data_IF_220761181042
#
_entry.id   IF_220761181042
#
_cell.length_a   1.000
_cell.length_b   1.000
_cell.length_c   1.000
_cell.angle_alpha   90.00
_cell.angle_beta   90.00
_cell.angle_gamma   90.00
#
_symmetry.space_group_name_H-M   'P 1'
#
loop_
_entity.id
_entity.type
_entity.pdbx_description
1 polymer ?
#
# COMPACT_ATOMS: atom_id res chain seq x y z
N UNK A 1 -25.95 -3.33 5.13
CA UNK A 1 -26.20 -4.45 4.32
C UNK A 1 -25.03 -5.18 4.60
N UNK A 2 -24.02 -4.99 3.68
CA UNK A 2 -22.73 -5.78 3.94
C UNK A 2 -22.37 -6.46 4.91
N UNK A 3 -22.07 -5.40 6.05
CA UNK A 3 -21.65 -5.65 7.14
C UNK A 3 -22.63 -7.16 7.94
N UNK A 4 -23.67 -7.26 7.77
CA UNK A 4 -24.40 -8.63 8.20
C UNK A 4 -24.10 -9.75 7.09
N UNK A 5 -23.51 -9.65 5.97
CA UNK A 5 -23.39 -10.97 5.23
C UNK A 5 -22.52 -11.84 6.80
N UNK A 6 -22.70 -13.20 6.18
CA UNK A 6 -21.50 -14.34 7.26
C UNK A 6 -20.29 -13.82 7.20
N UNK A 7 -19.64 -14.35 8.10
CA UNK A 7 -17.85 -14.18 8.13
C UNK A 7 -17.23 -14.83 6.81
N UNK A 8 -16.23 -14.40 6.29
CA UNK A 8 -15.30 -14.91 5.27
C UNK A 8 -14.48 -13.73 4.95
N UNK A 9 -14.35 -13.82 3.34
CA UNK A 9 -13.19 -13.06 2.12
C UNK A 9 -14.09 -11.72 2.18
N UNK A 10 -13.69 -10.77 2.20
CA UNK A 10 -14.42 -9.80 1.08
C UNK A 10 -13.43 -8.88 0.75
N UNK A 11 -13.48 -7.94 -0.33
CA UNK A 11 -12.66 -6.96 -1.14
C UNK A 11 -13.42 -5.92 -0.61
N UNK A 12 -12.59 -4.68 -0.88
CA UNK A 12 -12.87 -3.43 -1.08
C UNK A 12 -12.13 -2.85 -2.10
N UNK A 13 -12.50 -2.50 -3.38
CA UNK A 13 -11.74 -2.37 -4.13
C UNK A 13 -11.85 -0.65 -4.58
N UNK A 14 -11.17 0.42 -4.37
CA UNK A 14 -11.32 1.77 -3.96
C UNK A 14 -9.67 2.49 -4.77
N UNK A 15 -9.63 3.44 -5.70
CA UNK A 15 -8.76 4.56 -6.08
C UNK A 15 -8.21 4.21 -4.95
N UNK A 16 -6.31 5.17 -5.05
CA UNK A 16 -6.09 5.65 -4.35
C UNK A 16 -6.47 7.10 -3.95
N UNK A 17 -6.44 7.26 -2.36
CA UNK A 17 -7.37 8.68 -2.35
C UNK A 17 -8.80 8.47 -1.99
N UNK A 18 -9.37 7.12 -2.61
CA UNK A 18 -10.88 7.16 -1.97
C UNK A 18 -11.07 7.17 -0.68
N UNK A 19 -10.60 7.15 0.06
CA UNK A 19 -10.98 6.52 1.58
C UNK A 19 -10.67 5.17 2.16
N UNK A 20 -10.41 4.48 1.47
CA UNK A 20 -10.42 3.00 1.74
C UNK A 20 -10.25 3.04 3.27
N UNK A 21 -9.27 3.37 4.18
CA UNK A 21 -8.38 3.46 5.15
C UNK A 21 -9.64 3.21 6.65
N UNK A 22 -10.67 4.48 5.91
CA UNK A 22 -11.87 4.55 7.10
C UNK A 22 -12.76 3.63 6.49
N UNK A 23 -13.42 3.68 5.29
CA UNK A 23 -14.29 2.47 4.92
C UNK A 23 -13.89 1.10 5.40
N UNK A 24 -12.67 0.76 5.04
CA UNK A 24 -12.57 -0.82 5.63
C UNK A 24 -12.39 -1.07 7.13
N UNK A 25 -12.22 0.21 7.71
CA UNK A 25 -12.57 0.33 9.10
C UNK A 25 -13.75 0.57 9.71
N UNK A 26 -14.64 0.51 9.08
CA UNK A 26 -15.83 1.33 9.41
C UNK A 26 -16.97 0.02 8.96
N UNK A 27 -16.44 -0.62 8.25
CA UNK A 27 -16.74 -1.64 7.43
C UNK A 27 -16.50 -3.01 8.96
N UNK A 28 -15.17 -2.82 8.86
CA UNK A 28 -15.19 -4.10 10.04
C UNK A 28 -15.51 -4.02 11.49
N UNK A 29 -15.66 -2.78 11.88
CA UNK A 29 -16.19 -2.40 12.79
C UNK A 29 -18.04 -2.93 12.90
N UNK A 30 -18.65 -2.14 11.81
CA UNK A 30 -20.03 -2.58 11.83
C UNK A 30 -20.20 -4.65 11.43
N UNK A 31 -19.31 -5.12 11.08
CA UNK A 31 -19.35 -6.70 10.71
C UNK A 31 -19.07 -7.23 11.99
N UNK A 32 -17.94 -6.92 12.61
CA UNK A 32 -17.17 -7.39 13.92
C UNK A 32 -18.67 -7.30 15.21
N UNK A 33 -19.10 -6.41 15.35
CA UNK A 33 -20.78 -6.20 15.73
C UNK A 33 -21.83 -7.21 15.52
N UNK A 34 -21.66 -7.04 14.41
CA UNK A 34 -22.53 -7.90 13.69
C UNK A 34 -22.73 -9.71 14.21
N UNK A 35 -21.69 -9.77 13.81
CA UNK A 35 -21.22 -11.29 14.59
C UNK A 35 -20.31 -11.67 15.21
N UNK A 36 -20.53 -10.46 16.74
CA UNK A 36 -20.08 -10.86 17.98
C UNK A 36 -18.51 -11.45 17.94
N UNK A 37 -17.69 -10.69 16.53
CA UNK A 37 -15.99 -10.61 16.96
C UNK A 37 -15.41 -9.79 17.84
N UNK A 38 -14.32 -10.24 18.21
CA UNK A 38 -13.78 -9.42 19.35
C UNK A 38 -13.21 -8.03 19.11
N UNK A 39 -12.10 -8.03 17.85
CA UNK A 39 -11.50 -7.10 17.50
C UNK A 39 -11.12 -7.17 15.77
N UNK A 40 -10.97 -5.81 15.61
CA UNK A 40 -10.27 -6.12 14.50
C UNK A 40 -8.55 -5.51 14.34
N UNK A 41 -8.37 -6.41 13.58
CA UNK A 41 -6.64 -6.64 12.94
C UNK A 41 -6.42 -5.95 11.66
N UNK A 42 -6.13 -4.74 12.18
CA UNK A 42 -5.51 -3.99 10.49
C UNK A 42 -4.33 -3.74 10.00
N UNK A 43 -3.74 -4.95 8.88
CA UNK A 43 -2.47 -5.11 8.58
C UNK A 43 -1.90 -3.92 7.47
N UNK A 44 -0.50 -4.11 7.74
CA UNK A 44 -0.11 -2.81 6.84
C UNK A 44 0.97 -3.47 6.31
N UNK A 45 1.30 -3.23 4.74
CA UNK A 45 2.82 -3.71 4.75
C UNK A 45 3.65 -2.66 4.51
N UNK A 46 3.97 -1.54 4.80
CA UNK A 46 4.92 -0.82 5.84
C UNK A 46 4.80 -0.39 7.22
N UNK A 47 6.15 -0.12 7.75
CA UNK A 47 6.59 0.27 8.58
C UNK A 47 6.47 2.27 8.67
N UNK A 48 6.76 2.53 7.38
CA UNK A 48 6.46 4.09 7.66
C UNK A 48 4.95 4.49 7.73
N UNK A 49 3.93 3.30 7.26
CA UNK A 49 2.92 3.73 6.94
C UNK A 49 2.34 3.48 8.36
N UNK A 50 2.55 2.56 9.48
CA UNK A 50 1.93 2.03 10.49
C UNK A 50 1.39 3.07 11.47
N UNK A 51 2.78 4.08 11.62
CA UNK A 51 2.03 5.36 12.80
C UNK A 51 1.52 6.32 12.46
N UNK A 52 1.64 6.53 10.91
CA UNK A 52 0.08 7.48 10.51
C UNK A 52 -0.94 6.43 10.70
N UNK A 53 -1.36 5.64 9.91
CA UNK A 53 -2.77 4.91 10.39
C UNK A 53 -2.95 4.97 11.74
N UNK A 54 -1.94 4.23 12.77
CA UNK A 54 -2.46 3.91 14.22
C UNK A 54 -2.78 5.39 14.68
N UNK A 55 -2.11 6.66 14.42
CA UNK A 55 -2.62 7.77 14.96
C UNK A 55 -3.74 8.08 14.01
N UNK A 56 -3.77 8.25 13.14
CA UNK A 56 -5.70 8.40 12.67
C UNK A 56 -6.33 7.55 13.27
N UNK A 57 -6.22 6.77 13.72
CA UNK A 57 -7.55 5.38 14.64
C UNK A 57 -7.29 5.58 15.81
N UNK A 58 -6.32 6.09 16.30
CA UNK A 58 -5.76 7.13 17.74
C UNK A 58 -6.77 8.29 18.05
N UNK A 59 -6.90 9.03 17.11
CA UNK A 59 -7.95 10.57 17.24
C UNK A 59 -9.10 9.95 17.58
N UNK A 60 -9.58 8.68 16.68
CA UNK A 60 -11.10 8.46 16.89
C UNK A 60 -11.60 7.58 17.37
N UNK A 61 -10.54 6.67 17.62
CA UNK A 61 -10.59 5.18 19.10
C UNK A 61 -10.11 5.77 20.71
N UNK A 62 -8.96 6.35 20.43
CA UNK A 62 -7.86 6.60 21.42
C UNK A 62 -7.28 5.52 22.18
N UNK A 63 -7.69 4.99 23.26
CA UNK A 63 -6.61 4.06 23.71
C UNK A 63 -6.57 2.46 23.64
N UNK A 64 -8.20 2.61 22.81
CA UNK A 64 -8.62 1.48 22.29
C UNK A 64 -7.80 0.69 21.15
N UNK A 65 -6.15 1.71 20.29
CA UNK A 65 -5.42 1.51 19.90
C UNK A 65 -4.47 1.08 20.07
N UNK A 66 -3.86 -0.19 19.92
CA UNK A 66 -2.51 -0.80 19.73
C UNK A 66 -1.92 -1.08 18.38
N UNK A 67 -0.76 -0.41 18.76
CA UNK A 67 0.34 -0.65 17.40
C UNK A 67 1.76 -1.31 17.62
N UNK A 68 1.78 -2.05 16.81
CA UNK A 68 2.66 -3.31 16.86
C UNK A 68 3.51 -3.33 15.74
N UNK A 69 5.06 -3.17 15.51
CA UNK A 69 6.27 -3.12 14.49
C UNK A 69 6.95 -3.25 15.35
N UNK A 70 8.38 -3.70 14.64
CA UNK A 70 9.56 -4.30 14.95
C UNK A 70 10.20 -2.71 15.39
N UNK A 71 9.56 -1.33 14.91
CA UNK A 71 10.47 0.18 15.36
C UNK A 71 9.82 0.41 16.46
N UNK A 72 8.29 -0.13 17.18
CA UNK A 72 7.74 0.55 17.97
C UNK A 72 8.44 -0.38 19.42
N UNK A 73 8.92 -0.99 19.17
CA UNK A 73 9.66 -1.73 20.25
C UNK A 73 11.32 -0.85 20.18
N UNK A 74 10.91 0.11 20.29
CA UNK A 74 12.52 0.87 20.70
C UNK A 74 12.16 2.38 21.35
N UNK A 75 11.04 2.72 21.52
CA UNK A 75 10.68 3.75 21.93
C UNK A 75 10.06 4.13 23.57
N UNK A 76 11.13 3.75 24.42
CA UNK A 76 10.36 3.94 25.72
C UNK A 76 9.75 4.79 26.25
N UNK A 77 9.30 6.11 25.78
CA UNK A 77 9.03 7.19 25.94
C UNK A 77 7.49 7.24 25.52
N UNK A 78 6.55 6.22 25.04
CA UNK A 78 5.17 5.75 23.86
C UNK A 78 4.89 4.74 24.93
N UNK A 79 5.49 3.88 25.61
CA UNK A 79 5.38 2.75 25.94
C UNK A 79 4.90 2.73 27.33
N UNK A 80 3.69 2.37 27.79
CA UNK A 80 3.13 2.26 29.20
C UNK A 80 3.31 0.40 28.73
N UNK A 81 3.45 0.12 30.61
CA UNK A 81 3.46 -1.14 30.61
C UNK A 81 2.42 -1.91 30.21
N UNK A 82 1.18 -1.34 30.39
CA UNK A 82 -0.24 -2.19 29.34
C UNK A 82 -0.02 -2.26 28.15
N UNK A 83 0.50 -0.64 27.54
CA UNK A 83 0.66 -1.30 26.01
C UNK A 83 1.99 -2.09 25.20
N UNK A 84 2.58 -2.47 26.27
CA UNK A 84 3.80 -3.49 25.86
C UNK A 84 2.94 -4.73 25.77
N UNK A 85 2.61 -5.17 27.06
CA UNK A 85 2.10 -6.39 27.21
C UNK A 85 0.66 -6.58 26.33
N UNK A 86 0.09 -5.56 25.93
CA UNK A 86 -1.62 -5.98 24.99
C UNK A 86 -0.38 -5.68 23.30
N UNK A 87 0.31 -5.59 23.40
CA UNK A 87 1.36 -6.01 22.43
C UNK A 87 1.53 -7.43 22.17
N UNK A 88 2.15 -7.94 22.94
CA UNK A 88 2.71 -9.50 22.90
C UNK A 88 1.95 -10.46 22.74
N UNK A 89 0.10 -9.64 22.93
CA UNK A 89 -0.70 -10.94 22.70
C UNK A 89 -1.95 -10.51 22.48
N UNK A 90 -1.67 -9.24 21.82
CA UNK A 90 -2.71 -8.38 20.80
C UNK A 90 -4.11 -8.52 21.61
N UNK A 91 -4.17 -8.22 22.74
CA UNK A 91 -4.84 -7.51 23.63
C UNK A 91 -5.80 -6.44 23.69
N UNK A 92 -6.27 -6.24 22.45
CA UNK A 92 -6.78 -4.70 22.44
C UNK A 92 -7.96 -4.71 21.33
N UNK A 93 -9.26 -3.95 21.15
CA UNK A 93 -9.86 -4.00 20.29
C UNK A 93 -9.41 -3.74 19.08
N UNK A 94 -8.57 -3.01 18.87
CA UNK A 94 -8.30 -2.61 18.00
C UNK A 94 -6.34 -2.32 17.67
N UNK A 95 -5.87 -3.99 16.84
CA UNK A 95 -5.14 -3.97 16.92
C UNK A 95 -3.76 -3.60 15.43
N UNK A 96 -3.71 -2.38 14.88
CA UNK A 96 -2.75 -2.33 13.99
C UNK A 96 -1.44 -2.70 13.81
N UNK A 97 -0.90 -3.13 13.30
CA UNK A 97 0.71 -4.09 12.74
C UNK A 97 0.66 -4.18 11.37
N UNK A 98 1.92 -5.01 11.00
CA UNK A 98 2.47 -5.20 9.57
C UNK A 98 2.34 -6.66 9.27
N UNK A 99 2.48 -6.45 8.18
CA UNK A 99 2.20 -7.79 6.77
C UNK A 99 3.12 -8.82 7.79
N UNK A 100 4.56 -8.49 8.05
CA UNK A 100 5.27 -9.44 8.93
C UNK A 100 5.15 -9.88 9.66
N UNK A 101 4.90 -9.02 10.62
CA UNK A 101 4.33 -9.50 12.29
C UNK A 101 3.06 -10.73 12.17
N UNK A 102 2.32 -10.06 11.73
CA UNK A 102 0.87 -10.54 11.29
C UNK A 102 1.14 -12.10 11.02
N UNK A 103 1.92 -12.41 9.55
CA UNK A 103 2.51 -13.68 8.93
C UNK A 103 3.62 -14.16 9.90
N UNK A 104 4.09 -13.71 10.31
CA UNK A 104 5.24 -14.14 11.22
C UNK A 104 4.80 -15.19 12.43
N UNK A 105 3.08 -14.39 13.15
CA UNK A 105 2.70 -15.05 14.45
C UNK A 105 2.24 -16.38 14.08
N UNK A 106 1.05 -16.22 12.54
CA UNK A 106 0.75 -17.37 12.52
C UNK A 106 1.61 -18.49 11.65
N UNK A 107 2.74 -18.35 11.31
CA UNK A 107 3.84 -19.64 10.81
C UNK A 107 4.68 -19.40 11.97
N UNK A 108 4.97 -19.06 12.86
CA UNK A 108 5.88 -19.26 13.62
C UNK A 108 6.33 -20.72 14.38
N UNK A 109 7.24 -20.89 14.42
CA UNK A 109 7.29 -22.15 15.40
C UNK A 109 7.49 -21.47 17.00
N UNK A 110 8.39 -20.73 17.50
CA UNK A 110 8.16 -20.55 18.54
C UNK A 110 7.07 -20.28 19.17
N UNK A 111 6.76 -20.69 20.46
CA UNK A 111 5.87 -20.11 21.40
C UNK A 111 5.28 -18.83 21.73
N UNK A 112 7.00 -17.76 22.25
CA UNK A 112 6.09 -16.54 22.44
C UNK A 112 5.54 -15.98 21.12
N UNK A 113 6.01 -16.24 19.82
CA UNK A 113 5.30 -15.49 18.82
C UNK A 113 4.22 -15.83 18.10
N UNK A 114 3.63 -17.12 19.09
CA UNK A 114 2.64 -18.21 18.88
C UNK A 114 0.88 -17.29 19.72
N UNK A 115 2.01 -16.24 20.52
CA UNK A 115 0.75 -16.47 21.95
C UNK A 115 -0.06 -15.73 20.95
N UNK A 116 -0.28 -14.93 19.90
CA UNK A 116 -0.98 -13.87 18.88
C UNK A 116 -2.70 -14.57 18.54
N UNK A 117 -1.85 -15.79 18.18
CA UNK A 117 -2.86 -16.83 17.63
C UNK A 117 -4.36 -16.82 18.03
N UNK A 118 -4.56 -17.20 19.38
CA UNK A 118 -6.01 -17.00 20.29
C UNK A 118 -6.53 -15.51 19.58
N UNK A 119 -5.84 -14.46 19.40
CA UNK A 119 -6.36 -13.60 19.58
C UNK A 119 -6.71 -12.92 17.54
N UNK A 120 -6.08 -13.90 17.20
CA UNK A 120 -6.76 -13.78 15.71
C UNK A 120 -8.04 -14.44 15.40
N UNK A 121 -8.39 -15.69 16.50
CA UNK A 121 -9.30 -16.26 16.15
C UNK A 121 -10.90 -15.37 16.38
N UNK A 122 -11.68 -15.26 15.86
CA UNK A 122 -13.09 -14.52 16.27
C UNK A 122 -12.74 -12.87 15.92
N UNK A 123 -12.03 -12.61 14.89
CA UNK A 123 -11.98 -10.79 14.30
C UNK A 123 -12.05 -10.56 12.95
N UNK A 124 -11.92 -9.61 12.76
CA UNK A 124 -11.66 -9.18 11.25
C UNK A 124 -10.68 -8.82 11.46
N UNK A 125 -10.25 -9.17 10.19
CA UNK A 125 -8.45 -8.73 9.93
C UNK A 125 -8.85 -8.25 8.64
N UNK A 126 -8.36 -6.96 8.49
CA UNK A 126 -8.22 -5.97 7.27
C UNK A 126 -6.43 -5.79 6.83
N UNK A 127 -6.68 -7.18 5.64
CA UNK A 127 -5.29 -6.74 4.84
C UNK A 127 -5.15 -5.39 4.13
N UNK A 128 -4.60 -4.43 4.29
CA UNK A 128 -4.07 -3.10 3.46
C UNK A 128 -3.45 -3.47 2.36
N UNK A 129 -3.69 -2.89 1.66
CA UNK A 129 -2.22 -2.70 -0.12
C UNK A 129 -2.11 -4.54 -0.34
N UNK A 130 -3.39 -4.95 -0.41
CA UNK A 130 -3.56 -6.62 -0.42
C UNK A 130 -2.87 -7.28 -1.61
N UNK A 131 -2.50 -6.03 -2.86
CA UNK A 131 -1.67 -6.52 -4.20
C UNK A 131 -0.13 -7.08 -3.62
N UNK A 132 0.20 -6.21 -2.62
CA UNK A 132 1.76 -6.53 -2.18
C UNK A 132 1.80 -7.25 -1.75
N UNK A 133 1.43 -8.62 -1.40
CA UNK A 133 1.38 -9.49 -0.68
C UNK A 133 2.32 -10.61 -1.68
N UNK A 134 3.56 -11.29 -0.69
CA UNK A 134 4.53 -11.30 -1.58
C UNK A 134 4.29 -13.12 -2.95
N UNK A 135 4.36 -12.88 -3.66
CA UNK A 135 4.42 -14.07 -4.09
C UNK A 135 4.82 -15.48 -4.41
N UNK A 136 6.13 -15.41 -4.13
CA UNK A 136 6.60 -16.56 -3.36
C UNK A 136 6.06 -17.24 -2.53
N UNK A 137 5.20 -16.41 -1.07
CA UNK A 137 4.80 -17.23 -0.12
C UNK A 137 3.15 -17.48 -0.63
N UNK A 138 2.54 -16.69 -1.22
CA UNK A 138 1.12 -16.60 -1.88
C UNK A 138 0.35 -18.25 -1.15
N UNK A 139 0.95 -19.07 -1.80
CA UNK A 139 0.41 -20.13 -1.37
C UNK A 139 0.01 -20.18 0.07
N UNK A 140 1.15 -20.59 0.80
CA UNK A 140 0.59 -20.68 2.37
C UNK A 140 -0.16 -20.06 2.93
N UNK A 141 -0.22 -18.36 2.49
CA UNK A 141 -0.92 -17.06 2.85
C UNK A 141 -2.59 -17.51 2.73
N UNK A 142 -2.75 -17.63 1.16
CA UNK A 142 -4.17 -17.99 1.37
C UNK A 142 -4.89 -19.29 1.31
N UNK A 143 -3.92 -20.50 1.51
CA UNK A 143 -4.13 -21.66 2.83
C UNK A 143 -4.65 -21.26 3.88
N UNK A 144 -3.78 -20.53 4.93
CA UNK A 144 -3.88 -19.83 6.06
C UNK A 144 -4.60 -19.41 5.90
N UNK A 145 -5.24 -18.21 5.40
CA UNK A 145 -6.59 -17.07 5.49
C UNK A 145 -7.93 -17.57 5.05
N UNK A 146 -7.36 -19.24 4.11
CA UNK A 146 -9.02 -20.00 4.06
C UNK A 146 -9.40 -20.63 5.54
N UNK A 147 -8.08 -20.99 6.00
CA UNK A 147 -8.92 -21.65 7.98
C UNK A 147 -8.96 -20.89 8.34
N UNK A 148 -8.89 -20.02 8.43
CA UNK A 148 -9.00 -18.93 9.23
C UNK A 148 -10.85 -18.51 9.48
N UNK A 149 -10.93 -18.59 8.04
CA UNK A 149 -12.46 -17.99 7.85
C UNK A 149 -13.18 -19.51 7.73
N UNK A 150 -12.73 -20.41 7.44
CA UNK A 150 -13.92 -21.94 7.88
C UNK A 150 -13.64 -22.29 9.22
N UNK A 151 -12.31 -21.93 9.82
CA UNK A 151 -12.59 -22.59 11.45
C UNK A 151 -12.41 -22.15 12.61
N UNK A 152 -11.70 -20.15 12.40
CA UNK A 152 -11.93 -19.87 13.58
C UNK A 152 -12.27 -18.60 13.66
N UNK A 153 -13.57 -18.35 12.74
CA UNK A 153 -14.52 -17.24 13.33
C UNK A 153 -14.19 -16.21 12.18
N UNK A 154 -12.84 -15.83 11.39
CA UNK A 154 -12.26 -14.50 11.13
C UNK A 154 -12.90 -14.22 10.02
N UNK A 155 -12.95 -12.91 9.87
CA UNK A 155 -13.43 -12.49 8.57
C UNK A 155 -12.08 -11.26 7.97
N UNK A 156 -12.04 -12.13 6.50
CA UNK A 156 -11.08 -11.38 5.91
C UNK A 156 -11.36 -10.35 5.21
N UNK A 157 -10.58 -9.12 5.16
CA UNK A 157 -11.03 -7.70 4.23
C UNK A 157 -9.93 -7.17 3.36
N UNK A 158 -10.12 -7.79 2.28
CA UNK A 158 -8.53 -7.24 1.44
C UNK A 158 -9.38 -6.08 0.73
N UNK A 159 -7.99 -4.79 1.30
CA UNK A 159 -8.04 -3.34 1.11
C UNK A 159 -7.41 -3.15 -0.41
N UNK A 160 -7.59 -2.43 -1.32
CA UNK A 160 -6.69 -2.68 -2.51
C UNK A 160 -7.29 -1.65 -3.70
N UNK A 161 -6.35 -0.77 -4.15
CA UNK A 161 -6.62 0.29 -5.65
C UNK A 161 -6.74 -1.03 -6.47
N UNK A 162 -5.75 -1.80 -6.83
CA UNK A 162 -5.32 -2.80 -7.53
C UNK A 162 -6.03 -3.90 -7.77
N UNK A 163 -7.00 -4.69 -7.97
CA UNK A 163 -7.39 -6.48 -7.40
C UNK A 163 -6.39 -7.08 -7.71
N UNK A 164 -5.93 -8.12 -6.49
CA UNK A 164 -5.22 -9.04 -7.22
C UNK A 164 -5.18 -10.15 -7.34
N UNK A 165 -5.04 -11.14 -8.48
CA UNK A 165 -5.74 -11.85 -8.89
C UNK A 165 -5.54 -13.41 -7.83
N UNK A 166 -6.36 -13.16 -6.66
CA UNK A 166 -5.93 -14.38 -5.38
C UNK A 166 -7.20 -15.22 -5.50
N UNK A 167 -7.72 -15.49 -6.58
CA UNK A 167 -8.76 -17.07 -7.06
C UNK A 167 -7.88 -18.04 -7.65
N UNK A 168 -8.18 -18.81 -7.13
CA UNK A 168 -7.58 -20.06 -8.09
C UNK A 168 -7.05 -19.89 -9.48
N UNK A 169 -5.78 -20.34 -9.70
CA UNK A 169 -5.15 -20.09 -10.28
C UNK A 169 -4.29 -21.63 -11.40
N UNK A 170 -4.78 -21.34 -12.27
CA UNK A 170 -3.98 -23.10 -13.15
C UNK A 170 -3.00 -22.27 -14.26
N UNK A 171 -1.83 -22.33 -13.35
CA UNK A 171 -0.64 -22.45 -14.34
C UNK A 171 -1.08 -23.59 -15.63
N UNK A 172 0.31 -23.22 -16.67
CA UNK A 172 0.11 -24.22 -17.67
C UNK A 172 0.49 -25.71 -17.42
N UNK A 173 1.25 -25.92 -15.77
CA UNK A 173 1.96 -26.67 -15.33
C UNK A 173 0.93 -26.94 -14.40
N UNK A 174 -0.37 -28.24 -14.41
CA UNK A 174 -1.01 -28.34 -13.33
C UNK A 174 -0.76 -28.49 -11.72
N UNK A 175 0.25 -29.06 -11.86
CA UNK A 175 1.16 -29.19 -10.25
C UNK A 175 1.42 -27.92 -9.81
N UNK A 176 1.48 -27.03 -10.45
CA UNK A 176 1.24 -25.63 -10.03
C UNK A 176 0.75 -25.08 -9.57
N UNK A 177 -0.87 -25.28 -9.79
CA UNK A 177 -2.23 -25.09 -9.28
C UNK A 177 -2.03 -24.36 -7.94
N UNK A 178 -2.19 -22.79 -8.29
CA UNK A 178 -2.64 -22.41 -6.28
C UNK A 178 -4.28 -22.42 -6.23
N UNK A 179 -4.41 -23.05 -5.04
CA UNK A 179 -5.61 -22.71 -4.47
C UNK A 179 -5.81 -21.20 -3.75
N UNK A 180 -6.34 -20.71 -4.67
CA UNK A 180 -6.70 -19.17 -4.12
C UNK A 180 -7.74 -19.19 -3.12
N UNK A 181 -8.21 -18.06 -2.56
CA UNK A 181 -9.70 -18.03 -1.79
C UNK A 181 -10.80 -18.34 -2.31
N UNK A 182 -11.38 -18.77 -1.00
CA UNK A 182 -13.00 -19.14 -0.90
C UNK A 182 -13.58 -17.83 -1.37
N UNK A 183 -14.75 -17.97 -2.07
CA UNK A 183 -15.64 -16.74 -2.22
C UNK A 183 -15.10 -15.75 -1.91
N UNK A 184 -14.59 -14.64 -2.48
CA UNK A 184 -14.12 -13.42 -2.31
C UNK A 184 -15.59 -12.61 -2.82
N UNK A 185 -16.45 -11.51 -1.95
CA UNK A 185 -17.65 -10.41 -1.83
C UNK A 185 -16.63 -9.29 -1.91
N UNK A 186 -17.09 -8.84 -3.10
CA UNK A 186 -16.80 -7.20 -3.30
C UNK A 186 -17.65 -6.51 -2.34
N UNK A 187 -16.98 -5.35 -1.65
CA UNK A 187 -17.82 -4.55 -0.84
C UNK A 187 -18.62 -3.46 -1.97
N UNK A 188 -17.84 -3.03 -2.78
CA UNK A 188 -18.58 -1.98 -3.53
C UNK A 188 -19.68 -2.42 -4.81
N UNK A 189 -20.25 -3.45 -4.76
CA UNK A 189 -21.44 -4.28 -5.25
C UNK A 189 -22.82 -4.39 -4.53
N UNK A 190 -23.49 -4.36 -5.61
CA UNK A 190 -24.95 -4.85 -4.95
C UNK A 190 -26.08 -4.01 -3.81
N UNK A 191 -26.02 -3.17 -4.26
CA UNK A 191 -27.38 -1.98 -3.92
C UNK A 191 -27.34 -0.57 -4.75
N UNK A 192 -28.42 -0.07 -4.62
CA UNK A 192 -29.38 0.85 -5.46
C UNK A 192 -28.82 2.12 -5.32
N UNK A 193 -27.68 2.30 -4.28
CA UNK A 193 -27.04 3.64 -4.29
C UNK A 193 -25.32 3.48 -3.88
N UNK A 194 -24.98 1.81 -4.37
CA UNK A 194 -23.49 1.33 -4.30
C UNK A 194 -23.17 1.91 -5.74
N UNK A 195 -21.82 2.83 -5.94
CA UNK A 195 -21.29 2.84 -6.99
C UNK A 195 -19.98 1.41 -7.27
N UNK A 196 -20.48 1.06 -8.21
CA UNK A 196 -19.22 -0.30 -9.03
C UNK A 196 -17.99 0.38 -9.22
N UNK A 197 -17.09 -0.47 -8.43
CA UNK A 197 -15.30 -0.25 -8.90
C UNK A 197 -14.96 0.19 -9.67
N UNK A 198 -15.39 0.16 -11.04
CA UNK A 198 -15.22 0.64 -12.48
C UNK A 198 -16.07 2.41 -12.53
N UNK A 199 -17.15 2.09 -12.05
CA UNK A 199 -17.84 3.87 -12.09
C UNK A 199 -17.02 5.00 -10.71
N UNK A 200 -16.61 4.18 -10.08
CA UNK A 200 -15.79 4.81 -8.76
C UNK A 200 -14.50 5.09 -9.59
N UNK A 201 -13.91 4.80 -10.35
CA UNK A 201 -12.72 5.09 -10.95
C UNK A 201 -12.75 6.04 -12.11
N UNK A 202 -13.96 5.71 -12.75
CA UNK A 202 -13.98 6.89 -13.80
C UNK A 202 -14.26 8.06 -13.04
N UNK A 203 -15.28 8.02 -12.18
CA UNK A 203 -15.54 9.70 -11.16
C UNK A 203 -14.47 9.93 -10.89
N UNK A 204 -13.42 9.16 -9.84
CA UNK A 204 -11.88 9.60 -9.43
C UNK A 204 -11.26 9.90 -10.23
N UNK A 205 -10.94 9.66 -11.88
CA UNK A 205 -10.56 10.18 -12.82
C UNK A 205 -9.73 11.37 -12.80
N UNK A 206 -8.63 11.11 -12.06
CA UNK A 206 -7.54 12.65 -11.29
C UNK A 206 -6.28 12.90 -12.86
N UNK A 207 -6.04 11.95 -13.24
CA UNK A 207 -4.56 11.81 -14.12
C UNK A 207 -4.52 11.08 -14.93
N UNK A 208 -3.78 11.92 -16.19
CA UNK A 208 -3.38 10.91 -17.52
C UNK A 208 -2.17 10.53 -17.68
N UNK A 209 -2.24 9.37 -17.76
CA UNK A 209 -1.23 8.31 -17.71
C UNK A 209 -0.31 8.53 -19.45
N UNK A 210 0.55 8.63 -19.57
CA UNK A 210 1.60 8.79 -20.59
C UNK A 210 2.54 7.86 -20.69
N UNK A 211 2.01 6.68 -21.55
CA UNK A 211 2.64 5.75 -21.70
C UNK A 211 4.00 6.16 -22.53
N UNK A 212 4.78 5.23 -22.96
CA UNK A 212 5.99 5.20 -23.93
C UNK A 212 5.50 5.06 -24.73
N UNK A 213 5.56 5.77 -26.16
CA UNK A 213 5.22 5.20 -27.66
C UNK A 213 5.86 3.92 -28.09
N UNK A 214 7.42 4.10 -27.95
CA UNK A 214 8.06 2.91 -28.16
C UNK A 214 8.66 2.25 -26.76
N UNK A 215 8.24 1.42 -26.47
CA UNK A 215 9.15 0.43 -25.44
C UNK A 215 10.41 -0.09 -25.64
N UNK A 216 10.66 -0.30 -26.76
CA UNK A 216 12.50 -0.42 -26.78
C UNK A 216 13.31 1.15 -26.93
N UNK A 217 13.02 1.98 -27.15
CA UNK A 217 13.37 3.20 -26.63
C UNK A 217 13.84 3.44 -25.36
N UNK A 218 15.42 3.67 -24.98
CA UNK A 218 15.88 4.14 -23.73
C UNK A 218 15.95 5.46 -23.15
N UNK A 219 15.22 6.21 -22.90
CA UNK A 219 15.79 7.72 -22.43
C UNK A 219 16.69 7.29 -21.56
N UNK A 220 18.18 8.49 -22.06
CA UNK A 220 19.11 9.00 -21.10
C UNK A 220 18.55 9.83 -20.13
N UNK A 221 19.43 9.67 -18.61
CA UNK A 221 19.19 10.23 -17.48
C UNK A 221 18.77 11.86 -17.91
N UNK A 222 19.75 12.48 -19.05
CA UNK A 222 19.82 13.79 -19.56
C UNK A 222 19.05 14.21 -19.84
N UNK A 223 18.16 13.64 -20.91
CA UNK A 223 16.97 13.75 -21.54
C UNK A 223 15.90 13.60 -20.15
N UNK A 224 15.85 12.73 -19.51
CA UNK A 224 14.59 12.37 -18.40
C UNK A 224 15.26 13.98 -17.27
N UNK A 225 16.31 14.48 -16.84
CA UNK A 225 16.75 15.42 -16.26
C UNK A 225 16.07 16.93 -16.69
N UNK A 226 16.49 16.95 -17.87
CA UNK A 226 16.11 17.81 -18.91
C UNK A 226 14.17 18.31 -18.80
N UNK A 227 13.69 17.11 -19.32
CA UNK A 227 12.10 17.12 -18.67
C UNK A 227 11.61 17.60 -17.56
N UNK A 228 12.42 17.32 -16.89
CA UNK A 228 11.84 17.43 -14.92
C UNK A 228 12.32 18.26 -15.11
N UNK A 229 13.95 19.27 -15.18
CA UNK A 229 14.05 20.49 -14.88
C UNK A 229 13.07 21.72 -15.58
N UNK A 230 12.23 21.42 -16.43
CA UNK A 230 10.85 22.13 -17.31
C UNK A 230 10.21 22.74 -16.09
N UNK A 231 9.58 21.37 -15.43
CA UNK A 231 8.55 21.46 -14.28
C UNK A 231 8.70 22.51 -13.36
N UNK A 232 7.83 22.85 -12.75
CA UNK A 232 8.08 23.80 -11.12
C UNK A 232 8.05 23.10 -10.30
N UNK A 233 6.77 22.14 -10.05
CA UNK A 233 6.85 20.83 -8.96
C UNK A 233 6.57 19.25 -9.71
N UNK A 234 7.77 18.52 -9.59
CA UNK A 234 7.43 17.30 -9.77
C UNK A 234 8.02 16.61 -9.41
N UNK A 235 7.65 15.06 -9.15
CA UNK A 235 8.02 13.86 -8.67
C UNK A 235 8.75 12.85 -9.47
N UNK A 236 9.98 12.67 -9.50
CA UNK A 236 10.31 11.38 -10.38
C UNK A 236 10.23 10.33 -9.16
N UNK A 237 10.32 8.91 -9.75
CA UNK A 237 10.17 7.54 -9.09
C UNK A 237 10.94 6.97 -10.13
N UNK A 238 11.86 6.16 -9.55
CA UNK A 238 13.28 5.78 -10.03
C UNK A 238 13.22 4.13 -9.06
N UNK A 239 13.39 3.06 -10.32
CA UNK A 239 13.51 1.53 -10.00
C UNK A 239 14.52 1.39 -8.64
N UNK A 240 16.15 1.56 -8.29
CA UNK A 240 17.08 1.99 -7.67
C UNK A 240 17.78 3.12 -7.14
N UNK A 241 18.16 3.06 -6.22
CA UNK A 241 19.17 4.21 -4.99
C UNK A 241 20.55 4.94 -6.29
N UNK A 242 20.53 4.21 -7.07
CA UNK A 242 21.82 4.44 -8.04
C UNK A 242 21.12 5.25 -8.60
N UNK A 243 20.07 5.00 -9.59
CA UNK A 243 19.15 5.49 -10.66
C UNK A 243 18.66 7.42 -9.85
N UNK A 244 18.28 7.44 -8.72
CA UNK A 244 18.17 8.35 -8.21
C UNK A 244 19.02 9.20 -7.46
N UNK A 245 20.48 8.84 -7.23
CA UNK A 245 21.49 9.34 -7.23
C UNK A 245 21.71 10.21 -8.47
N UNK A 246 22.15 9.63 -9.07
CA UNK A 246 22.16 9.70 -10.91
C UNK A 246 21.17 10.97 -11.26
N UNK A 247 20.26 10.54 -11.00
CA UNK A 247 19.07 12.00 -11.97
C UNK A 247 19.30 13.03 -10.87
N UNK A 248 19.49 13.01 -9.36
CA UNK A 248 19.48 14.20 -8.99
C UNK A 248 20.42 14.87 -8.79
N UNK A 249 22.16 14.14 -9.53
CA UNK A 249 23.11 15.18 -9.65
C UNK A 249 23.03 16.03 -11.26
N UNK A 250 22.14 15.98 -11.65
CA UNK A 250 22.36 16.28 -13.36
C UNK A 250 20.56 17.45 -13.07
N UNK A 251 19.68 17.07 -12.11
CA UNK A 251 18.71 18.34 -11.87
C UNK A 251 19.48 19.61 -10.91
N UNK A 252 18.31 21.06 -11.45
CA UNK A 252 19.12 21.92 -10.57
C UNK A 252 19.58 21.79 -9.40
N UNK A 253 20.31 22.83 -8.37
CA UNK A 253 20.24 22.93 -7.29
C UNK A 253 19.34 23.12 -6.44
N UNK A 254 18.83 22.69 -4.98
CA UNK A 254 17.11 22.49 -4.37
C UNK A 254 16.42 21.85 -4.49
N UNK A 255 16.63 20.62 -5.69
CA UNK A 255 15.80 19.43 -5.75
C UNK A 255 16.15 19.03 -4.64
N UNK A 256 15.22 17.98 -4.17
CA UNK A 256 15.31 17.27 -3.24
C UNK A 256 15.59 15.99 -3.66
N UNK A 257 15.68 15.12 -2.44
CA UNK A 257 16.19 13.10 -2.86
C UNK A 257 15.28 12.40 -1.63
N UNK A 258 14.82 11.62 -1.69
CA UNK A 258 14.68 10.45 -1.30
C UNK A 258 14.92 9.65 -1.32
N UNK A 259 15.07 8.07 -0.02
CA UNK A 259 15.53 6.95 -0.20
C UNK A 259 15.80 6.45 0.84
N UNK A 260 15.69 5.32 0.79
CA UNK A 260 15.47 3.99 1.84
C UNK A 260 16.97 4.41 2.91
N UNK A 261 17.91 4.78 2.34
CA UNK A 261 19.22 4.64 2.85
C UNK A 261 19.38 5.95 3.80
N UNK A 262 18.11 6.91 3.44
CA UNK A 262 18.27 7.73 5.00
C UNK A 262 17.53 7.45 6.18
N UNK A 263 18.21 7.67 7.11
CA UNK A 263 17.60 7.53 8.47
C UNK A 263 16.17 8.33 8.81
N UNK A 264 15.39 7.73 9.72
CA UNK A 264 14.22 7.98 9.76
C UNK A 264 13.86 9.35 9.48
N UNK A 265 14.45 9.62 11.00
CA UNK A 265 14.47 11.65 11.42
C UNK A 265 14.90 11.92 10.39
N UNK A 266 15.79 12.23 9.24
CA UNK A 266 16.04 13.01 7.79
C UNK A 266 15.04 12.77 7.25
N UNK A 267 14.59 11.21 6.64
CA UNK A 267 13.69 11.21 5.71
C UNK A 267 11.88 11.66 6.12
N UNK A 268 11.92 11.83 7.40
CA UNK A 268 10.61 12.50 8.37
C UNK A 268 10.44 13.91 7.88
N UNK A 269 11.91 14.75 7.96
CA UNK A 269 12.24 16.38 7.78
C UNK A 269 12.22 16.97 6.70
N UNK A 270 12.82 15.71 6.12
CA UNK A 270 12.98 16.29 3.90
C UNK A 270 11.32 15.85 3.70
N UNK A 271 10.23 15.33 4.10
CA UNK A 271 9.07 14.46 3.54
C UNK A 271 8.41 16.25 4.16
N UNK A 272 8.52 16.26 5.54
CA UNK A 272 7.72 17.69 6.05
C UNK A 272 8.31 18.83 5.20
N UNK A 273 9.46 19.27 4.71
CA UNK A 273 9.73 20.37 3.87
C UNK A 273 9.19 20.20 2.53
N UNK A 274 8.99 18.95 1.63
CA UNK A 274 8.31 18.54 0.66
C UNK A 274 6.74 18.95 1.02
N UNK A 275 6.30 18.68 1.70
CA UNK A 275 4.99 19.30 2.03
C UNK A 275 4.31 20.37 2.35
N UNK A 276 5.31 21.33 3.01
CA UNK A 276 5.51 22.09 3.38
C UNK A 276 5.72 23.39 2.08
N UNK A 277 6.90 23.03 1.71
CA UNK A 277 6.97 23.63 -0.16
C UNK A 277 5.73 23.32 -1.05
N UNK A 278 5.23 22.43 -1.32
CA UNK A 278 3.75 22.37 -2.18
C UNK A 278 2.34 23.38 -1.15
N UNK A 279 2.51 22.83 0.09
CA UNK A 279 1.39 23.77 0.29
C UNK A 279 1.28 25.27 0.19
N UNK A 280 2.68 25.74 0.27
CA UNK A 280 3.20 26.87 -0.50
C UNK A 280 2.92 27.40 -1.43
N UNK A 281 3.09 26.74 -2.57
CA UNK A 281 3.09 26.39 -3.81
C UNK A 281 4.81 27.18 -4.03
N UNK A 282 5.25 26.86 -3.61
CA UNK A 282 7.07 26.79 -3.75
C UNK A 282 7.32 25.87 -4.77
N UNK A 283 8.23 26.17 -5.87
CA UNK A 283 8.48 24.89 -6.75
C UNK A 283 9.27 24.17 -6.32
N UNK A 284 9.33 22.70 -6.04
CA UNK A 284 9.63 21.78 -5.36
C UNK A 284 9.46 20.59 -6.82
N UNK A 285 10.63 19.95 -7.04
CA UNK A 285 11.51 19.17 -7.81
C UNK A 285 11.45 17.93 -6.87
N UNK A 286 11.92 16.89 -6.76
CA UNK A 286 11.91 15.60 -5.84
C UNK A 286 12.36 14.15 -6.86
N UNK A 287 13.37 14.05 -6.95
CA UNK A 287 14.13 12.29 -7.00
C UNK A 287 13.38 11.56 -5.99
N UNK A 288 12.62 9.98 -6.18
CA UNK A 288 12.74 9.38 -4.92
C UNK A 288 13.15 7.80 -5.75
N UNK A 289 13.25 6.80 -4.65
CA UNK A 289 12.84 5.53 -5.07
C UNK A 289 11.25 5.35 -5.03
N UNK A 290 11.10 3.77 -4.96
CA UNK A 290 9.26 3.50 -4.62
C UNK A 290 9.07 3.77 -3.00
N UNK A 291 10.06 4.25 -2.57
CA UNK A 291 9.80 4.80 -0.69
C UNK A 291 8.43 5.66 -1.24
N UNK A 292 8.09 6.35 -1.89
CA UNK A 292 7.22 7.43 -2.09
C UNK A 292 5.62 6.56 -2.73
N UNK A 293 5.70 5.32 -3.33
CA UNK A 293 4.49 4.99 -3.94
C UNK A 293 3.28 4.58 -2.71
N UNK A 294 4.33 3.90 -1.21
CA UNK A 294 3.19 3.69 -0.56
C UNK A 294 3.99 4.31 0.97
N UNK A 295 2.69 4.92 1.74
CA UNK A 295 3.02 5.29 3.05
C UNK A 295 3.47 6.89 3.01
N UNK A 296 3.57 7.86 1.70
CA UNK A 296 3.98 8.99 1.81
C UNK A 296 2.75 9.78 1.10
N UNK A 297 2.53 10.13 1.82
CA UNK A 297 1.22 11.47 1.33
C UNK A 297 2.08 12.72 1.10
N UNK A 298 1.84 12.67 -0.55
CA UNK A 298 2.56 13.75 -1.28
C UNK A 298 1.27 13.78 -2.62
N UNK A 299 1.35 15.00 -2.87
CA UNK A 299 0.40 15.88 -3.96
C UNK A 299 1.07 16.42 -5.01
N UNK A 300 1.31 15.90 -5.76
CA UNK A 300 2.15 16.64 -6.93
C UNK A 300 1.04 16.79 -8.24
N UNK A 301 1.68 17.93 -9.16
CA UNK A 301 0.95 18.22 -10.34
C UNK A 301 1.13 17.24 -11.61
N UNK A 302 2.58 17.06 -11.42
CA UNK A 302 3.36 16.07 -12.63
C UNK A 302 3.94 14.85 -11.53
N UNK A 303 3.63 14.04 -12.18
CA UNK A 303 5.10 12.44 -11.82
C UNK A 303 5.77 12.05 -12.93
N UNK A 304 6.81 11.39 -12.74
CA UNK A 304 7.51 10.49 -13.50
C UNK A 304 7.85 9.57 -13.20
N UNK A 305 7.28 8.35 -13.44
CA UNK A 305 7.89 6.98 -13.51
C UNK A 305 8.58 5.89 -13.98
N UNK A 306 9.70 5.72 -13.96
CA UNK A 306 10.49 4.95 -14.73
C UNK A 306 9.54 3.09 -14.55
N UNK A 307 9.77 2.47 -15.69
CA UNK A 307 9.17 1.63 -16.12
C UNK A 307 9.60 0.53 -14.80
N UNK A 308 7.87 -0.03 -14.32
CA UNK A 308 7.58 -1.32 -13.46
C UNK A 308 6.37 -1.67 -13.65
N UNK A 309 6.36 -2.51 -12.66
CA UNK A 309 4.74 -3.22 -12.52
C UNK A 309 3.72 -2.58 -12.73
N UNK A 310 2.45 -2.70 -13.58
CA UNK A 310 1.13 -1.99 -13.09
C UNK A 310 0.93 -1.29 -11.63
N UNK A 311 1.14 -2.31 -11.19
CA UNK A 311 0.58 -2.17 -9.83
C UNK A 311 1.70 -0.69 -8.44
N UNK A 312 2.88 -0.63 -9.60
CA UNK A 312 3.78 0.35 -8.97
C UNK A 312 3.36 2.11 -9.68
N UNK A 313 3.26 1.69 -11.12
CA UNK A 313 2.80 2.67 -11.79
C UNK A 313 1.60 3.67 -11.37
N UNK A 314 0.68 2.40 -10.88
CA UNK A 314 -0.76 3.00 -10.43
C UNK A 314 -0.41 3.53 -8.81
N UNK A 315 0.32 3.36 -8.08
CA UNK A 315 0.79 4.19 -6.93
C UNK A 315 1.48 4.95 -6.81
N UNK A 316 2.39 5.09 -7.92
CA UNK A 316 3.13 6.37 -8.65
C UNK A 316 2.07 7.17 -9.07
N UNK A 317 0.65 7.27 -9.78
CA UNK A 317 -0.38 7.66 -10.39
C UNK A 317 -1.34 8.87 -8.99
N UNK A 318 -1.29 7.27 -8.08
CA UNK A 318 -1.75 7.63 -6.64
C UNK A 318 -0.90 9.29 -6.28
N UNK A 319 -0.19 9.61 -6.43
CA UNK A 319 0.77 10.52 -6.16
C UNK A 319 0.72 11.88 -6.75
N UNK A 320 -0.44 11.62 -8.23
CA UNK A 320 -0.60 13.43 -8.57
C UNK A 320 -1.61 13.38 -8.69
N UNK A 321 -2.04 14.64 -8.42
CA UNK A 321 -3.08 15.55 -8.48
C UNK A 321 -4.00 14.30 -7.09
N UNK A 322 -3.26 14.02 -6.10
CA UNK A 322 -4.01 13.03 -5.41
C UNK A 322 -5.33 13.83 -4.65
N UNK A 323 -5.36 14.80 -4.49
CA UNK A 323 -6.30 15.67 -3.38
C UNK A 323 -7.04 16.02 -4.45
N UNK A 324 -7.02 15.94 -5.81
CA UNK A 324 -8.36 17.25 -6.99
C UNK A 324 -8.01 18.46 -6.79
N UNK A 325 -7.10 18.85 -6.46
CA UNK A 325 -6.90 20.27 -6.55
C UNK A 325 -6.46 21.15 -7.71
N UNK A 326 -5.46 20.20 -8.85
CA UNK A 326 -5.56 20.73 -10.36
C UNK A 326 -7.30 21.69 -10.91
N UNK A 327 -7.48 22.29 -11.43
CA UNK A 327 -8.16 22.63 -12.68
C UNK A 327 -8.43 21.56 -13.78
N UNK A 328 -7.39 20.67 -13.62
CA UNK A 328 -7.57 19.51 -14.71
C UNK A 328 -6.72 18.22 -14.41
N UNK A 329 -6.47 17.15 -15.31
CA UNK A 329 -5.87 16.17 -14.65
C UNK A 329 -4.55 16.62 -14.89
N UNK A 330 -4.01 16.00 -13.39
CA UNK A 330 -2.69 15.35 -13.44
C UNK A 330 -2.04 14.54 -14.32
N UNK A 331 -0.64 15.09 -14.51
CA UNK A 331 -0.06 14.44 -15.90
C UNK A 331 1.04 13.59 -15.18
N UNK A 332 1.05 11.76 -15.47
CA UNK A 332 1.88 10.89 -14.79
C UNK A 332 2.61 10.03 -16.18
N UNK A 333 3.96 10.36 -16.51
CA UNK A 333 5.02 9.96 -17.55
C UNK A 333 5.27 8.70 -16.96
N UNK A 334 5.12 7.97 -17.89
CA UNK A 334 5.86 6.33 -17.71
C UNK A 334 7.09 6.51 -18.76
N UNK A 335 7.93 6.29 -18.35
CA UNK A 335 9.45 6.69 -19.48
C UNK A 335 10.51 4.75 -19.08
N UNK A 336 10.76 4.52 -20.06
CA UNK A 336 11.89 3.33 -19.96
C UNK A 336 13.32 3.56 -19.70
N UNK A 337 14.02 3.87 -18.44
CA UNK A 337 15.16 3.90 -18.05
C UNK A 337 16.19 3.36 -18.83
N UNK A 338 17.54 4.09 -18.57
CA UNK A 338 18.69 3.68 -19.19
C UNK A 338 18.95 2.16 -19.26
N UNK A 339 18.96 2.02 -17.81
CA UNK A 339 19.68 0.78 -17.24
C UNK A 339 18.08 0.12 -17.34
N UNK A 340 18.56 -1.36 -17.10
CA UNK A 340 17.10 -2.72 -17.07
C UNK A 340 17.40 -2.98 -15.58
N UNK A 341 16.19 -3.14 -15.41
CA UNK A 341 15.46 -2.83 -13.93
C UNK A 341 16.16 -4.73 -13.18
N UNK A 342 16.52 -4.42 -11.84
CA UNK A 342 17.04 -5.59 -11.29
C UNK A 342 16.75 -6.56 -11.08
N UNK A 343 17.52 -8.06 -11.31
CA UNK A 343 16.70 -9.55 -10.99
C UNK A 343 16.41 -9.23 -10.07
N UNK A 344 14.79 -10.55 -10.41
CA UNK A 344 13.73 -10.26 -9.14
C UNK A 344 12.46 -9.75 -9.28
N UNK A 345 12.08 -9.34 -8.63
CA UNK A 345 10.58 -8.73 -8.50
C UNK A 345 10.20 -7.65 -9.56
N UNK A 346 11.64 -6.83 -9.62
CA UNK A 346 11.03 -5.39 -10.31
C UNK A 346 11.64 -6.12 -11.98
N UNK A 347 12.15 -6.90 -12.64
CA UNK A 347 12.50 -7.52 -13.57
C UNK A 347 10.90 -8.03 -14.05
N UNK A 348 10.78 -8.93 -13.33
CA UNK A 348 9.40 -9.68 -13.63
C UNK A 348 8.15 -8.64 -13.75
N UNK A 349 7.99 -7.71 -12.80
CA UNK A 349 6.67 -6.63 -12.44
C UNK A 349 6.98 -5.97 -14.34
N UNK A 350 8.31 -5.40 -14.30
CA UNK A 350 8.11 -4.66 -15.76
C UNK A 350 7.88 -5.92 -16.88
N UNK A 351 8.43 -6.73 -17.10
CA UNK A 351 8.18 -7.97 -18.21
C UNK A 351 6.80 -8.06 -18.26
N UNK A 352 6.32 -8.30 -17.10
CA UNK A 352 4.63 -8.93 -17.20
C UNK A 352 3.81 -7.37 -17.55
N UNK A 353 4.22 -6.13 -17.14
CA UNK A 353 3.74 -4.91 -17.63
C UNK A 353 3.89 -4.66 -19.16
N UNK A 354 5.24 -4.80 -19.96
CA UNK A 354 5.32 -4.76 -21.04
C UNK A 354 4.20 -5.82 -21.83
N UNK A 355 3.94 -6.70 -21.25
CA UNK A 355 3.06 -8.14 -21.81
C UNK A 355 1.45 -7.59 -22.46
N UNK A 356 0.86 -6.58 -21.10
CA UNK A 356 0.35 -6.34 -21.02
C UNK A 356 -0.43 -5.01 -21.41
N UNK A 357 0.53 -4.36 -21.85
CA UNK A 357 0.43 -2.86 -22.09
C UNK A 357 1.40 -2.63 -23.88
#
# INVERSE_FOLDING_TARGET
AKAAEKPGHFSLTVPTGGGKTLASMAFALDHALAHGQRRVIYVIPYTSIIEQTADVFRGIFGEAVVEHHSNAESDPSRESLRSRLACENWDAPIVVTTSVQFFESLFAARTSRCRKLHHIANSVVVLDEAQLLPPEFLKPILGVLNLLTRHYGVTVVLSTATQPALARQEYFDPQKTIAGLDEVRELMQGGPHVETPDELYRDLKRVNVRLPADWQRRASWEEVAAELAAHDSVLAIVNTRRHAATLHALLPKGTLHLSALMCGAHRADVIATIKARLAAGVPTRVVSTQLVEAGVDLDFPVVYRALAGLDSIAQAAGRCNREGRLPGLGEVVVFVPPDAAPPGLLAKGEGACRSVL
#
